data_IF_064765633515
#
_entry.id   IF_064765633515
#
_cell.length_a   1.000
_cell.length_b   1.000
_cell.length_c   1.000
_cell.angle_alpha   90.00
_cell.angle_beta   90.00
_cell.angle_gamma   90.00
#
_symmetry.space_group_name_H-M   'P 1'
#
loop_
_entity.id
_entity.type
_entity.pdbx_description
1 polymer ?
2 polymer ?
3 non-polymer ?
4 non-polymer ?
5 water ?
#
# COMPACT_ATOMS: atom_id res chain seq x y z
N UNK A 4 -21.74 9.21 10.07
CA UNK A 4 -21.39 7.91 10.64
C UNK A 4 -20.28 7.24 9.84
N UNK A 5 -20.58 6.89 8.60
CA UNK A 5 -19.60 6.24 7.73
C UNK A 5 -18.25 6.94 7.80
N UNK A 6 -17.19 6.15 7.99
CA UNK A 6 -15.84 6.69 8.08
C UNK A 6 -15.01 6.49 6.75
N UNK A 7 -15.43 5.56 5.91
CA UNK A 7 -14.73 5.27 4.68
C UNK A 7 -15.47 5.91 3.46
N UNK A 8 -14.79 6.83 2.78
CA UNK A 8 -15.28 7.39 1.53
C UNK A 8 -15.15 6.44 0.35
N UNK A 9 -15.50 6.93 -0.86
CA UNK A 9 -15.66 6.06 -2.05
C UNK A 9 -14.37 5.39 -2.46
N UNK A 10 -13.28 6.12 -2.39
CA UNK A 10 -12.02 5.55 -2.78
C UNK A 10 -11.54 4.51 -1.77
N UNK A 11 -11.55 4.87 -0.48
CA UNK A 11 -11.34 3.92 0.63
C UNK A 11 -12.23 2.63 0.46
N UNK A 12 -13.48 2.84 0.17
CA UNK A 12 -14.43 1.72 0.01
C UNK A 12 -14.09 0.82 -1.18
N UNK A 13 -13.90 1.43 -2.35
CA UNK A 13 -13.66 0.67 -3.62
C UNK A 13 -12.32 -0.11 -3.61
N UNK A 14 -11.31 0.44 -2.95
CA UNK A 14 -10.06 -0.28 -2.77
C UNK A 14 -10.24 -1.55 -1.89
N UNK A 15 -11.06 -1.47 -0.86
CA UNK A 15 -11.30 -2.61 0.01
C UNK A 15 -12.10 -3.65 -0.75
N UNK A 16 -13.16 -3.24 -1.42
CA UNK A 16 -13.92 -4.17 -2.26
C UNK A 16 -12.99 -4.90 -3.27
N UNK A 17 -12.19 -4.13 -4.03
CA UNK A 17 -11.25 -4.72 -5.01
C UNK A 17 -10.30 -5.73 -4.35
N UNK A 18 -9.75 -5.38 -3.19
CA UNK A 18 -8.82 -6.32 -2.50
C UNK A 18 -9.52 -7.62 -2.11
N UNK A 19 -10.77 -7.50 -1.68
CA UNK A 19 -11.55 -8.67 -1.30
C UNK A 19 -11.89 -9.54 -2.50
N UNK A 20 -12.35 -8.90 -3.59
CA UNK A 20 -12.71 -9.60 -4.83
C UNK A 20 -11.50 -10.37 -5.38
N UNK A 21 -10.34 -9.75 -5.33
CA UNK A 21 -9.13 -10.39 -5.83
C UNK A 21 -8.73 -11.52 -4.92
N UNK A 22 -8.91 -11.33 -3.60
CA UNK A 22 -8.60 -12.39 -2.64
C UNK A 22 -9.48 -13.66 -2.89
N UNK A 23 -10.73 -13.43 -3.19
CA UNK A 23 -11.66 -14.51 -3.50
C UNK A 23 -11.24 -15.24 -4.78
N UNK A 24 -10.98 -14.46 -5.83
CA UNK A 24 -10.51 -15.00 -7.09
C UNK A 24 -9.28 -15.89 -6.91
N UNK A 25 -8.39 -15.53 -5.97
CA UNK A 25 -7.17 -16.32 -5.72
C UNK A 25 -7.47 -17.63 -5.01
N UNK A 26 -8.58 -17.69 -4.27
CA UNK A 26 -9.02 -18.94 -3.66
C UNK A 26 -9.63 -19.82 -4.74
N UNK A 27 -10.59 -19.30 -5.45
CA UNK A 27 -11.25 -20.01 -6.53
C UNK A 27 -10.28 -20.44 -7.66
N UNK A 28 -9.52 -19.50 -8.23
CA UNK A 28 -8.69 -19.80 -9.43
C UNK A 28 -7.27 -20.23 -9.12
N UNK A 29 -6.79 -19.96 -7.92
CA UNK A 29 -5.40 -20.22 -7.59
C UNK A 29 -4.56 -18.96 -7.62
N UNK A 30 -3.50 -18.95 -6.82
CA UNK A 30 -2.69 -17.77 -6.69
C UNK A 30 -2.07 -17.41 -8.01
N UNK A 31 -1.42 -18.38 -8.62
CA UNK A 31 -0.67 -18.16 -9.85
C UNK A 31 -1.51 -17.62 -11.04
N UNK A 32 -2.69 -18.17 -11.28
CA UNK A 32 -3.48 -17.67 -12.37
C UNK A 32 -3.77 -16.16 -12.17
N UNK A 33 -4.01 -15.74 -10.94
CA UNK A 33 -4.27 -14.34 -10.68
C UNK A 33 -3.00 -13.51 -10.80
N UNK A 34 -1.89 -14.02 -10.34
CA UNK A 34 -0.62 -13.32 -10.47
C UNK A 34 -0.25 -13.05 -11.91
N UNK A 35 -0.47 -14.03 -12.77
CA UNK A 35 -0.23 -13.89 -14.20
C UNK A 35 -0.98 -12.70 -14.80
N UNK A 36 -2.24 -12.54 -14.43
CA UNK A 36 -3.05 -11.39 -14.82
C UNK A 36 -2.65 -10.05 -14.17
N UNK A 37 -2.28 -10.06 -12.88
CA UNK A 37 -2.23 -8.80 -12.09
C UNK A 37 -0.85 -8.35 -11.69
N UNK A 38 0.14 -9.25 -11.80
CA UNK A 38 1.53 -8.91 -11.45
C UNK A 38 2.11 -7.76 -12.28
N UNK A 39 3.09 -7.07 -11.70
CA UNK A 39 3.99 -6.19 -12.41
C UNK A 39 4.49 -6.92 -13.65
N UNK A 40 4.61 -6.19 -14.79
CA UNK A 40 4.99 -6.83 -16.06
C UNK A 40 6.21 -7.67 -15.89
N UNK A 41 6.10 -8.96 -16.19
CA UNK A 41 7.17 -9.89 -16.01
C UNK A 41 7.72 -10.31 -17.42
N UNK A 42 7.42 -9.49 -18.44
CA UNK A 42 7.89 -9.70 -19.79
C UNK A 42 7.75 -8.39 -20.57
N UNK A 43 8.70 -8.12 -21.49
CA UNK A 43 8.59 -6.91 -22.31
C UNK A 43 7.25 -6.81 -23.07
N UNK A 44 6.67 -7.93 -23.47
CA UNK A 44 5.41 -7.87 -24.17
C UNK A 44 4.30 -7.40 -23.32
N UNK A 45 4.53 -7.29 -22.01
CA UNK A 45 3.42 -6.97 -21.06
C UNK A 45 3.54 -5.52 -20.54
N UNK A 46 4.59 -4.81 -20.98
CA UNK A 46 4.92 -3.53 -20.40
C UNK A 46 3.97 -2.39 -20.78
N UNK A 47 3.01 -2.66 -21.66
CA UNK A 47 1.99 -1.66 -22.03
C UNK A 47 0.62 -1.97 -21.46
N UNK A 48 0.47 -3.13 -20.84
CA UNK A 48 -0.71 -3.40 -19.99
C UNK A 48 -0.59 -2.61 -18.64
N UNK A 49 -1.11 -1.38 -18.64
CA UNK A 49 -0.65 -0.33 -17.72
C UNK A 49 -1.21 -0.56 -16.31
N UNK A 50 -2.37 -1.20 -16.22
CA UNK A 50 -2.92 -1.65 -14.95
C UNK A 50 -1.92 -2.38 -14.02
N UNK A 51 -0.95 -3.09 -14.61
CA UNK A 51 -0.01 -3.95 -13.84
C UNK A 51 1.00 -3.18 -13.02
N UNK A 52 1.13 -1.88 -13.26
CA UNK A 52 2.06 -1.09 -12.44
C UNK A 52 1.37 -0.72 -11.05
N UNK A 53 0.07 -0.96 -10.97
CA UNK A 53 -0.72 -0.66 -9.76
C UNK A 53 -1.42 -1.93 -9.16
N UNK A 54 -1.80 -2.90 -9.99
CA UNK A 54 -2.67 -3.98 -9.54
C UNK A 54 -1.97 -5.04 -8.65
N UNK A 55 -0.67 -4.96 -8.57
CA UNK A 55 0.06 -5.87 -7.75
C UNK A 55 -0.36 -5.66 -6.28
N UNK A 56 -0.79 -4.44 -5.98
CA UNK A 56 -1.09 -4.00 -4.67
C UNK A 56 -2.40 -4.61 -4.15
N UNK A 57 -3.19 -5.23 -5.05
CA UNK A 57 -4.49 -5.80 -4.72
C UNK A 57 -4.40 -7.28 -4.34
N UNK A 58 -3.22 -7.88 -4.46
CA UNK A 58 -3.05 -9.32 -4.27
C UNK A 58 -2.53 -9.66 -2.88
N UNK A 59 -3.13 -10.67 -2.24
CA UNK A 59 -2.69 -11.22 -0.95
C UNK A 59 -2.85 -12.73 -0.93
N UNK A 60 -1.94 -13.46 -0.27
CA UNK A 60 -2.03 -14.94 -0.15
C UNK A 60 -2.22 -15.53 1.25
N UNK A 61 -2.31 -14.62 2.17
CA UNK A 61 -2.15 -14.57 3.63
C UNK A 61 -3.23 -13.71 4.23
N UNK A 62 -3.93 -14.43 5.07
CA UNK A 62 -5.08 -13.87 5.73
C UNK A 62 -4.71 -12.79 6.68
N UNK A 63 -3.58 -12.96 7.32
CA UNK A 63 -3.09 -11.99 8.26
C UNK A 63 -2.67 -10.66 7.59
N UNK A 64 -2.06 -10.72 6.43
CA UNK A 64 -1.56 -9.51 5.82
C UNK A 64 -2.65 -8.70 5.18
N UNK A 65 -3.62 -9.36 4.57
CA UNK A 65 -4.72 -8.63 3.98
C UNK A 65 -5.55 -7.94 5.06
N UNK A 66 -5.66 -8.57 6.22
CA UNK A 66 -6.41 -8.02 7.32
C UNK A 66 -5.76 -6.79 7.85
N UNK A 67 -4.47 -6.85 8.04
CA UNK A 67 -3.77 -5.75 8.59
C UNK A 67 -3.58 -4.63 7.62
N UNK A 68 -3.36 -4.95 6.35
CA UNK A 68 -3.23 -3.94 5.35
C UNK A 68 -4.53 -3.21 5.15
N UNK A 69 -5.64 -3.94 5.16
CA UNK A 69 -6.93 -3.29 4.99
C UNK A 69 -7.34 -2.49 6.21
N UNK A 70 -6.94 -2.96 7.38
CA UNK A 70 -7.16 -2.21 8.61
C UNK A 70 -6.52 -0.82 8.55
N UNK A 71 -5.23 -0.74 8.23
CA UNK A 71 -4.56 0.54 8.13
C UNK A 71 -4.92 1.33 6.89
N UNK A 72 -5.25 0.64 5.79
CA UNK A 72 -5.80 1.34 4.64
C UNK A 72 -7.12 2.03 5.03
N UNK A 73 -8.01 1.27 5.66
CA UNK A 73 -9.30 1.80 6.08
C UNK A 73 -9.12 3.03 7.00
N UNK A 74 -8.18 2.95 7.93
CA UNK A 74 -8.02 3.99 8.89
C UNK A 74 -7.28 5.16 8.34
N UNK A 75 -6.11 4.93 7.76
CA UNK A 75 -5.29 6.05 7.24
C UNK A 75 -5.83 6.63 5.91
N UNK A 76 -6.24 5.75 4.99
CA UNK A 76 -6.85 6.21 3.75
C UNK A 76 -8.15 6.92 4.00
N UNK A 77 -8.92 6.38 4.93
CA UNK A 77 -10.14 7.02 5.34
C UNK A 77 -9.94 8.43 5.89
N UNK A 78 -8.94 8.59 6.75
CA UNK A 78 -8.62 9.89 7.31
C UNK A 78 -8.24 10.85 6.18
N UNK A 79 -7.40 10.38 5.27
CA UNK A 79 -6.89 11.26 4.22
C UNK A 79 -8.00 11.64 3.27
N UNK A 80 -8.89 10.71 2.94
CA UNK A 80 -9.97 11.00 1.97
C UNK A 80 -10.97 11.98 2.58
N UNK A 81 -11.24 11.82 3.87
CA UNK A 81 -12.21 12.64 4.57
C UNK A 81 -11.71 14.11 4.69
N UNK A 82 -10.44 14.28 5.07
CA UNK A 82 -9.89 15.58 5.38
C UNK A 82 -9.32 16.29 4.15
N UNK A 83 -8.54 15.56 3.36
CA UNK A 83 -7.89 16.10 2.17
C UNK A 83 -8.59 15.75 0.85
N UNK A 84 -9.61 14.89 0.88
CA UNK A 84 -10.46 14.61 -0.32
C UNK A 84 -10.06 13.36 -1.10
N UNK A 85 -10.97 12.89 -1.93
CA UNK A 85 -10.75 11.69 -2.72
C UNK A 85 -9.51 11.73 -3.61
N UNK A 86 -9.34 12.85 -4.32
CA UNK A 86 -8.27 12.97 -5.32
C UNK A 86 -6.90 12.79 -4.72
N UNK A 87 -6.68 13.42 -3.60
CA UNK A 87 -5.43 13.26 -2.86
C UNK A 87 -5.13 11.78 -2.53
N UNK A 88 -6.13 11.07 -2.00
CA UNK A 88 -5.94 9.64 -1.71
C UNK A 88 -5.60 8.86 -2.98
N UNK A 89 -6.35 9.10 -4.07
CA UNK A 89 -6.02 8.45 -5.35
C UNK A 89 -4.56 8.66 -5.75
N UNK A 90 -4.10 9.90 -5.71
CA UNK A 90 -2.71 10.20 -6.15
C UNK A 90 -1.63 9.52 -5.29
N UNK A 91 -1.78 9.56 -3.97
CA UNK A 91 -0.79 8.88 -3.08
C UNK A 91 -0.75 7.40 -3.36
N UNK A 92 -1.93 6.83 -3.65
CA UNK A 92 -2.06 5.41 -3.89
C UNK A 92 -1.36 5.01 -5.18
N UNK A 93 -1.70 5.70 -6.27
CA UNK A 93 -1.10 5.39 -7.58
C UNK A 93 0.38 5.65 -7.58
N UNK A 94 0.81 6.74 -7.00
CA UNK A 94 2.23 7.01 -7.05
C UNK A 94 3.01 6.05 -6.17
N UNK A 95 2.48 5.75 -4.97
CA UNK A 95 3.18 4.85 -4.05
C UNK A 95 3.17 3.44 -4.60
N UNK A 96 2.06 3.05 -5.24
CA UNK A 96 1.94 1.71 -5.83
C UNK A 96 2.94 1.54 -6.96
N UNK A 97 2.98 2.54 -7.84
CA UNK A 97 3.95 2.57 -8.95
C UNK A 97 5.37 2.47 -8.48
N UNK A 98 5.78 3.37 -7.61
CA UNK A 98 7.22 3.45 -7.26
C UNK A 98 7.67 2.38 -6.31
N UNK A 99 6.75 1.89 -5.47
CA UNK A 99 7.11 0.83 -4.54
C UNK A 99 7.35 -0.40 -5.38
N UNK A 100 6.47 -0.67 -6.33
CA UNK A 100 6.62 -1.85 -7.17
C UNK A 100 7.85 -1.79 -8.06
N UNK A 101 8.19 -0.59 -8.50
CA UNK A 101 9.39 -0.37 -9.31
C UNK A 101 10.64 -0.77 -8.55
N UNK A 102 10.76 -0.33 -7.30
CA UNK A 102 11.95 -0.61 -6.49
C UNK A 102 12.01 -2.08 -6.08
N UNK A 103 10.86 -2.69 -5.88
CA UNK A 103 10.82 -4.07 -5.49
C UNK A 103 11.24 -4.98 -6.63
N UNK A 104 10.71 -4.78 -7.81
CA UNK A 104 11.04 -5.65 -8.93
C UNK A 104 12.45 -5.43 -9.39
N UNK A 105 12.92 -4.20 -9.25
CA UNK A 105 14.30 -3.88 -9.59
C UNK A 105 15.26 -4.80 -8.88
N UNK A 106 15.06 -5.02 -7.59
CA UNK A 106 16.02 -5.79 -6.78
C UNK A 106 15.64 -7.26 -6.59
N UNK A 107 14.39 -7.63 -6.88
CA UNK A 107 13.93 -9.00 -6.55
C UNK A 107 12.98 -9.62 -7.56
N UNK A 108 12.73 -8.94 -8.66
CA UNK A 108 11.85 -9.47 -9.68
C UNK A 108 10.38 -9.17 -9.43
N UNK A 109 9.53 -9.59 -10.36
CA UNK A 109 8.16 -9.14 -10.40
C UNK A 109 7.14 -9.93 -9.51
N UNK A 110 7.56 -10.97 -8.85
CA UNK A 110 6.59 -11.80 -8.19
C UNK A 110 6.31 -11.34 -6.76
N UNK A 111 5.41 -10.39 -6.64
CA UNK A 111 5.13 -9.73 -5.40
C UNK A 111 3.78 -9.04 -5.43
N UNK A 112 3.32 -8.58 -4.29
CA UNK A 112 2.06 -7.89 -4.22
C UNK A 112 1.67 -7.61 -2.81
N UNK A 113 0.58 -6.88 -2.63
CA UNK A 113 0.11 -6.49 -1.34
C UNK A 113 -0.09 -5.00 -1.23
N UNK A 114 -1.08 -4.59 -0.45
CA UNK A 114 -1.42 -3.18 -0.28
C UNK A 114 -0.47 -2.46 0.69
N UNK A 115 0.52 -3.17 1.21
CA UNK A 115 1.38 -2.67 2.25
C UNK A 115 2.31 -1.52 1.88
N UNK A 116 2.69 -1.42 0.62
CA UNK A 116 3.52 -0.31 0.18
C UNK A 116 2.72 0.97 0.23
N UNK A 117 1.46 0.88 -0.15
CA UNK A 117 0.56 2.01 -0.07
C UNK A 117 0.26 2.37 1.40
N UNK A 118 0.16 1.36 2.26
CA UNK A 118 -0.07 1.62 3.67
C UNK A 118 1.13 2.36 4.29
N UNK A 119 2.33 1.90 4.02
CA UNK A 119 3.50 2.62 4.50
C UNK A 119 3.58 4.03 3.95
N UNK A 120 3.21 4.24 2.69
CA UNK A 120 3.17 5.59 2.16
C UNK A 120 2.24 6.46 2.97
N UNK A 121 1.06 5.92 3.24
CA UNK A 121 0.03 6.63 4.00
C UNK A 121 0.52 6.96 5.44
N UNK A 122 1.17 6.00 6.09
CA UNK A 122 1.80 6.22 7.38
C UNK A 122 2.80 7.36 7.34
N UNK A 123 3.71 7.29 6.38
CA UNK A 123 4.70 8.34 6.18
C UNK A 123 4.07 9.70 5.97
N UNK A 124 2.98 9.73 5.19
CA UNK A 124 2.40 10.97 4.73
C UNK A 124 1.62 11.59 5.88
N UNK A 125 0.78 10.79 6.52
CA UNK A 125 -0.04 11.28 7.59
C UNK A 125 0.88 11.76 8.73
N UNK A 126 1.91 10.97 9.04
CA UNK A 126 2.85 11.40 10.06
C UNK A 126 3.44 12.77 9.75
N UNK A 127 4.14 12.88 8.62
CA UNK A 127 4.95 14.06 8.35
C UNK A 127 4.05 15.26 8.07
N UNK A 128 2.97 15.04 7.34
CA UNK A 128 2.02 16.09 7.10
C UNK A 128 1.44 16.61 8.43
N UNK A 129 1.20 15.71 9.38
CA UNK A 129 0.71 16.11 10.69
C UNK A 129 1.78 16.85 11.48
N UNK A 130 3.00 16.39 11.40
CA UNK A 130 4.07 16.96 12.17
C UNK A 130 4.32 18.42 11.77
N UNK A 131 4.38 18.69 10.48
CA UNK A 131 4.79 19.99 10.04
C UNK A 131 3.75 20.75 9.28
N UNK A 132 2.53 20.23 9.23
CA UNK A 132 1.38 21.04 8.82
C UNK A 132 0.18 20.73 9.73
N UNK A 133 0.36 20.95 11.04
CA UNK A 133 -0.66 20.66 12.05
C UNK A 133 -2.04 21.14 11.69
N UNK A 134 -2.13 22.30 11.05
CA UNK A 134 -3.44 22.86 10.70
C UNK A 134 -4.17 22.06 9.57
N UNK A 135 -3.48 21.08 8.96
CA UNK A 135 -4.11 20.20 7.95
C UNK A 135 -5.21 19.34 8.54
N UNK A 136 -5.15 19.09 9.85
CA UNK A 136 -6.13 18.24 10.53
C UNK A 136 -5.86 16.75 10.39
N UNK A 137 -4.63 16.39 10.01
CA UNK A 137 -4.23 15.00 10.01
C UNK A 137 -3.03 14.81 10.91
N UNK A 138 -2.98 13.65 11.52
CA UNK A 138 -2.09 13.43 12.59
C UNK A 138 -1.91 11.91 12.73
N UNK A 139 -0.69 11.44 12.84
CA UNK A 139 -0.45 10.06 13.17
C UNK A 139 -0.23 9.86 14.70
N UNK A 140 -1.17 9.18 15.34
CA UNK A 140 -1.14 8.82 16.76
C UNK A 140 0.15 8.10 17.11
N UNK A 141 0.71 8.40 18.28
CA UNK A 141 1.85 7.63 18.82
C UNK A 141 1.66 6.09 18.87
N UNK A 142 0.49 5.63 19.28
CA UNK A 142 0.21 4.19 19.39
C UNK A 142 0.37 3.51 18.03
N UNK A 143 0.00 4.23 16.98
CA UNK A 143 0.10 3.75 15.61
C UNK A 143 1.53 3.75 15.10
N UNK A 144 2.30 4.76 15.48
CA UNK A 144 3.74 4.77 15.17
C UNK A 144 4.39 3.53 15.77
N UNK A 145 4.08 3.22 17.00
CA UNK A 145 4.63 2.05 17.65
C UNK A 145 4.24 0.78 16.93
N UNK A 146 2.96 0.63 16.66
CA UNK A 146 2.42 -0.54 15.98
C UNK A 146 3.06 -0.74 14.59
N UNK A 147 3.20 0.32 13.84
CA UNK A 147 3.85 0.25 12.56
C UNK A 147 5.34 -0.04 12.62
N UNK A 148 6.04 0.41 13.63
CA UNK A 148 7.46 0.03 13.75
C UNK A 148 7.64 -1.46 14.05
N UNK A 149 6.87 -1.99 14.97
CA UNK A 149 6.99 -3.42 15.28
C UNK A 149 6.70 -4.25 14.02
N UNK A 150 5.67 -3.87 13.27
CA UNK A 150 5.26 -4.62 12.06
C UNK A 150 6.39 -4.58 11.02
N UNK A 151 6.89 -3.40 10.73
CA UNK A 151 8.01 -3.24 9.86
C UNK A 151 9.17 -4.12 10.31
N UNK A 152 9.51 -4.03 11.58
CA UNK A 152 10.66 -4.74 12.15
C UNK A 152 10.43 -6.24 12.03
N UNK A 153 9.22 -6.69 12.32
CA UNK A 153 8.90 -8.11 12.17
C UNK A 153 9.19 -8.58 10.73
N UNK A 154 8.84 -7.75 9.76
CA UNK A 154 9.09 -8.07 8.36
C UNK A 154 10.58 -8.12 8.02
N UNK A 155 11.30 -7.08 8.41
CA UNK A 155 12.72 -7.01 8.15
C UNK A 155 13.49 -8.23 8.70
N UNK A 156 13.02 -8.80 9.82
CA UNK A 156 13.73 -9.90 10.50
C UNK A 156 12.97 -11.17 10.32
N UNK A 157 12.13 -11.21 9.31
CA UNK A 157 11.45 -12.43 8.96
C UNK A 157 10.80 -13.16 10.13
N UNK A 158 9.89 -12.50 10.81
CA UNK A 158 9.27 -13.09 11.97
C UNK A 158 7.89 -13.55 11.69
N UNK A 159 7.44 -13.32 10.48
CA UNK A 159 6.11 -13.66 10.07
C UNK A 159 6.12 -15.04 9.50
N UNK A 160 7.26 -15.47 9.01
CA UNK A 160 7.36 -16.76 8.37
C UNK A 160 7.23 -16.77 6.88
N UNK A 161 6.86 -15.67 6.26
CA UNK A 161 6.75 -15.65 4.83
C UNK A 161 7.69 -14.69 4.16
N UNK A 162 7.70 -14.73 2.84
CA UNK A 162 8.53 -13.87 2.04
C UNK A 162 7.98 -12.47 1.96
N UNK A 163 8.86 -11.52 2.18
CA UNK A 163 8.49 -10.17 2.46
C UNK A 163 9.04 -9.26 1.43
N UNK A 164 8.22 -8.36 0.93
CA UNK A 164 8.66 -7.40 -0.06
C UNK A 164 9.18 -6.15 0.61
N UNK A 165 10.39 -6.23 1.15
CA UNK A 165 10.98 -5.11 1.91
C UNK A 165 11.27 -3.86 1.05
N UNK A 166 11.71 -4.06 -0.18
CA UNK A 166 11.85 -2.97 -1.12
C UNK A 166 10.58 -2.14 -1.27
N UNK A 167 9.46 -2.80 -1.48
CA UNK A 167 8.23 -2.09 -1.72
C UNK A 167 7.77 -1.31 -0.50
N UNK A 168 8.00 -1.87 0.67
CA UNK A 168 7.58 -1.25 1.92
C UNK A 168 8.37 -0.02 2.23
N UNK A 169 9.67 -0.14 2.21
CA UNK A 169 10.57 1.01 2.42
C UNK A 169 10.41 2.09 1.32
N UNK A 170 10.42 1.69 0.05
CA UNK A 170 10.10 2.66 -1.05
C UNK A 170 8.77 3.36 -0.83
N UNK A 171 7.78 2.63 -0.31
CA UNK A 171 6.44 3.20 -0.12
C UNK A 171 6.44 4.26 0.94
N UNK A 172 7.07 3.96 2.05
CA UNK A 172 7.27 4.92 3.12
C UNK A 172 7.94 6.24 2.60
N UNK A 173 9.03 6.08 1.83
CA UNK A 173 9.80 7.24 1.30
C UNK A 173 8.94 8.13 0.46
N UNK A 174 8.20 7.53 -0.47
CA UNK A 174 7.21 8.27 -1.30
C UNK A 174 6.23 9.08 -0.44
N UNK A 175 5.66 8.46 0.58
CA UNK A 175 4.64 9.14 1.40
C UNK A 175 5.26 10.29 2.17
N UNK A 176 6.46 10.08 2.73
CA UNK A 176 7.25 11.22 3.30
C UNK A 176 7.50 12.38 2.28
N UNK A 177 7.89 12.04 1.04
CA UNK A 177 8.27 13.06 0.05
C UNK A 177 7.07 13.87 -0.34
N UNK A 178 5.95 13.19 -0.51
CA UNK A 178 4.73 13.87 -0.88
C UNK A 178 4.25 14.77 0.23
N UNK A 179 4.44 14.37 1.48
CA UNK A 179 3.95 15.17 2.59
C UNK A 179 4.84 16.42 2.78
N UNK A 180 6.14 16.25 2.55
CA UNK A 180 7.08 17.35 2.60
C UNK A 180 6.67 18.42 1.60
N UNK A 181 6.58 18.01 0.34
CA UNK A 181 6.10 18.89 -0.71
C UNK A 181 4.74 19.49 -0.35
N UNK A 182 3.77 18.64 0.01
CA UNK A 182 2.40 19.13 0.26
C UNK A 182 2.32 20.13 1.39
N UNK A 183 3.31 20.12 2.26
CA UNK A 183 3.29 21.00 3.40
C UNK A 183 4.42 22.04 3.39
N UNK A 184 4.96 22.37 2.23
CA UNK A 184 5.78 23.58 2.15
C UNK A 184 4.84 24.74 2.31
N UNK A 185 3.57 24.47 1.99
CA UNK A 185 2.38 24.89 2.81
C UNK A 185 1.21 25.28 1.89
C UNK B 1 6.60 -15.70 -4.54
N UNK B 2 5.42 -15.30 -4.13
CA UNK B 2 5.04 -14.00 -3.66
C UNK B 2 5.86 -13.46 -2.54
N UNK B 3 6.52 -12.35 -2.73
CA UNK B 3 6.94 -11.54 -1.64
C UNK B 3 5.78 -10.71 -1.25
N UNK B 4 5.40 -10.64 0.01
CA UNK B 4 4.27 -9.82 0.39
C UNK B 4 4.73 -8.47 0.84
N UNK B 5 4.00 -7.49 0.47
CA UNK B 5 4.25 -6.12 0.79
C UNK B 5 3.39 -5.68 1.98
X LIG C 1 -0.12 -11.72 1.76
X LIG D 1 7.81 11.42 16.58
X LIG D 1 6.37 11.28 16.12
X LIG D 1 5.42 12.20 16.89
X LIG D 1 5.74 12.13 18.36
X LIG D 1 7.15 12.69 18.54
X LIG D 1 7.49 12.91 20.00
X LIG D 1 9.16 9.89 15.23
X LIG D 1 8.34 9.60 14.00
X LIG D 1 8.77 8.33 13.26
X LIG D 1 7.55 7.61 12.70
X LIG D 1 7.55 7.46 11.18
X LIG D 1 6.15 7.10 10.70
X LIG D 1 6.11 5.78 9.95
X LIG D 1 5.86 4.58 10.87
X LIG D 1 6.31 3.27 10.24
X LIG D 1 8.29 10.07 16.34
X LIG D 1 6.33 11.58 14.73
X LIG D 1 4.06 11.82 16.67
X LIG D 1 4.80 12.92 19.08
X LIG D 1 8.11 11.80 17.94
X LIG D 1 8.86 12.51 20.20
#
# INVERSE_FOLDING_TARGET
AALRERAGPVTWVMMIACVVVFIAMQILGDQEVMLWLAWPFDPTLKFEFWRYFTHALMHISLMHILFNLLWWWYLGGAVEKRLGSGKLIVITLISALLSGYVQQKFSGPWFGGLSGVVYALMGYVWLRGERDPQSGIYLQRGLIIFALIWIVAGWFDLFGMSMANGAHIAGLAVGLAMAFVDSLNARKRKASLERENLYF
XFATAX
CL CL
BNG C1 C2 C3 C4 C5 C6 C1' C2' C3' C4' C5' C6' C7' C8' C9' O1 O2 O3 O4 O5 O6
#
